data_IF_999450782322
#
_entry.id   IF_999450782322
#
_cell.length_a   1.000
_cell.length_b   1.000
_cell.length_c   1.000
_cell.angle_alpha   90.00
_cell.angle_beta   90.00
_cell.angle_gamma   90.00
#
_symmetry.space_group_name_H-M   'P 1'
#
loop_
_entity.id
_entity.type
_entity.pdbx_description
1 polymer ?
#
# COMPACT_ATOMS: atom_id res chain seq x y z
N UNK A 1 18.37 1.97 10.76
CA UNK A 1 16.96 1.24 10.66
C UNK A 1 16.45 1.61 9.50
N UNK A 2 16.08 0.57 8.62
CA UNK A 2 15.46 0.27 7.28
C UNK A 2 14.13 0.76 7.66
N UNK A 3 13.56 1.48 7.09
CA UNK A 3 12.23 1.67 6.84
C UNK A 3 11.15 1.10 6.07
N UNK A 4 10.22 0.83 6.07
CA UNK A 4 9.19 0.22 5.21
C UNK A 4 8.49 1.01 4.78
N UNK A 5 8.51 1.20 3.38
CA UNK A 5 7.67 2.26 2.56
C UNK A 5 6.59 1.57 2.02
N UNK A 6 5.46 2.03 2.41
CA UNK A 6 3.95 1.39 2.27
C UNK A 6 3.22 2.53 1.28
N UNK A 7 2.98 1.70 -0.07
CA UNK A 7 1.87 2.50 -0.88
C UNK A 7 0.78 2.66 -0.52
N UNK A 8 -0.16 3.79 -0.53
CA UNK A 8 -1.86 3.81 -0.19
C UNK A 8 -2.19 4.48 -1.37
N UNK A 9 -3.05 3.65 -2.45
CA UNK A 9 -4.19 4.04 -3.20
C UNK A 9 -5.43 4.33 -2.72
N UNK A 10 -5.96 5.48 -2.61
CA UNK A 10 -7.10 5.88 -2.09
C UNK A 10 -7.62 7.12 -2.78
N UNK A 11 -8.92 7.26 -3.80
CA UNK A 11 -9.27 8.73 -4.04
C UNK A 11 -10.02 9.43 -3.12
N UNK A 12 -10.09 8.83 -1.72
CA UNK A 12 -10.55 9.70 -0.75
C UNK A 12 -9.90 10.41 -0.33
N UNK A 13 -9.33 11.72 -0.12
CA UNK A 13 -8.34 12.23 0.68
C UNK A 13 -8.40 12.32 2.02
N UNK A 14 -9.89 12.31 2.75
CA UNK A 14 -9.74 12.47 3.77
C UNK A 14 -9.49 10.44 4.62
N UNK A 15 -9.96 9.65 4.02
CA UNK A 15 -9.60 8.10 4.52
C UNK A 15 -8.08 7.84 4.09
N UNK A 16 -7.41 8.51 2.71
CA UNK A 16 -5.95 8.71 2.84
C UNK A 16 -5.42 9.27 3.75
N UNK A 17 -5.33 9.99 4.37
CA UNK A 17 -5.21 11.43 4.91
C UNK A 17 -4.53 10.00 6.39
N UNK A 18 -6.18 9.77 6.66
CA UNK A 18 -6.14 8.83 8.09
C UNK A 18 -5.09 7.56 8.36
N UNK A 19 -5.18 7.05 7.47
CA UNK A 19 -4.20 5.56 6.52
C UNK A 19 -2.91 6.36 6.94
N UNK A 20 -2.36 7.12 6.00
CA UNK A 20 -1.55 7.66 6.15
C UNK A 20 -0.50 8.88 7.69
N UNK A 21 -1.43 8.78 8.12
CA UNK A 21 -1.29 9.14 9.87
C UNK A 21 -0.59 7.62 10.54
N UNK A 22 -2.10 6.84 10.51
CA UNK A 22 -1.80 5.77 11.21
C UNK A 22 -0.57 4.93 10.98
N UNK A 23 -0.22 4.58 9.98
CA UNK A 23 1.03 3.85 9.43
C UNK A 23 2.22 4.90 9.99
N UNK A 24 2.49 6.01 9.47
CA UNK A 24 3.42 6.63 10.19
C UNK A 24 3.52 7.23 11.37
N UNK A 25 2.74 6.61 12.29
CA UNK A 25 2.23 6.05 13.49
C UNK A 25 3.91 5.16 14.21
N UNK A 26 4.14 4.37 13.22
CA UNK A 26 5.22 3.29 13.53
C UNK A 26 6.20 4.03 13.18
N UNK A 27 7.21 3.99 14.00
CA UNK A 27 8.69 4.64 13.50
C UNK A 27 9.40 3.68 12.27
N UNK A 28 8.59 2.37 12.06
CA UNK A 28 9.60 1.57 11.72
C UNK A 28 8.58 1.33 9.75
N UNK A 29 7.66 2.17 9.79
CA UNK A 29 6.91 2.09 8.66
C UNK A 29 6.92 3.90 7.94
N UNK A 30 7.12 3.66 6.96
CA UNK A 30 6.59 4.86 6.01
C UNK A 30 5.50 4.81 5.02
N UNK A 31 4.10 6.00 5.19
CA UNK A 31 3.05 5.51 4.40
C UNK A 31 3.26 6.82 3.71
N UNK A 32 3.20 6.29 1.63
CA UNK A 32 2.98 7.08 0.96
C UNK A 32 2.02 7.03 -0.07
N UNK A 33 0.56 7.80 0.27
CA UNK A 33 -0.20 8.28 -0.03
C UNK A 33 -0.74 8.54 -1.86
N UNK A 34 -0.86 7.85 -2.68
CA UNK A 34 -1.58 8.47 -4.10
C UNK A 34 -3.17 8.74 -4.49
N UNK A 35 -2.96 9.80 -4.95
CA UNK A 35 -4.42 9.62 -5.64
C UNK A 35 -4.31 9.26 -6.79
N UNK A 36 -3.67 9.54 -7.75
CA UNK A 36 -3.45 8.74 -9.24
C UNK A 36 -1.85 7.75 -9.04
N UNK A 37 -2.31 6.79 -9.81
CA UNK A 37 -1.65 5.59 -10.62
C UNK A 37 -0.23 5.99 -10.87
N UNK A 38 -0.35 7.15 -11.69
CA UNK A 38 0.86 7.92 -12.82
C UNK A 38 2.02 8.10 -11.74
N UNK A 39 1.83 9.14 -10.68
CA UNK A 39 2.84 9.84 -9.63
C UNK A 39 3.64 8.31 -8.42
N UNK A 40 2.62 7.63 -8.30
CA UNK A 40 3.05 6.15 -7.87
C UNK A 40 3.64 5.24 -8.38
N UNK A 41 3.97 5.26 -9.47
CA UNK A 41 4.81 4.28 -10.31
C UNK A 41 5.67 4.83 -10.61
N UNK A 42 5.93 6.17 -10.35
CA UNK A 42 6.92 6.88 -10.52
C UNK A 42 7.93 6.99 -9.28
N UNK A 43 7.27 6.89 -8.37
CA UNK A 43 8.28 6.68 -7.33
C UNK A 43 8.78 5.62 -6.48
N UNK A 44 7.65 4.67 -6.61
CA UNK A 44 8.15 3.17 -7.19
C UNK A 44 8.80 2.56 -7.91
N UNK A 45 9.54 3.37 -8.81
CA UNK A 45 10.84 3.36 -9.56
C UNK A 45 12.04 3.86 -8.61
N UNK A 46 11.75 4.89 -7.69
CA UNK A 46 12.72 5.30 -7.26
C UNK A 46 13.15 5.15 -5.88
N UNK A 47 11.86 4.62 -5.01
CA UNK A 47 12.00 3.80 -4.17
C UNK A 47 11.61 2.67 -3.98
N UNK A 48 12.22 1.44 -2.95
CA UNK A 48 11.63 0.14 -3.01
C UNK A 48 10.16 0.28 -2.21
N UNK A 49 9.01 0.04 -2.29
CA UNK A 49 7.94 -0.71 -1.57
C UNK A 49 7.65 -1.70 -1.21
N UNK A 50 7.51 -2.32 -0.08
CA UNK A 50 7.22 -3.81 0.66
C UNK A 50 5.91 -3.56 0.35
N UNK A 51 4.85 -3.02 0.48
CA UNK A 51 3.36 -3.38 0.25
C UNK A 51 2.50 -2.32 -0.23
N UNK A 52 2.00 -2.50 -1.51
CA UNK A 52 0.82 -2.09 -1.64
C UNK A 52 -0.67 -2.15 -0.61
N UNK A 53 -0.97 -0.62 -0.85
CA UNK A 53 -2.64 -0.71 -0.16
C UNK A 53 -3.54 -0.41 -1.05
N UNK A 54 -4.59 -0.97 -1.55
CA UNK A 54 -5.50 -0.42 -2.08
C UNK A 54 -6.80 -0.26 -1.47
N UNK A 55 -6.87 1.36 -1.31
CA UNK A 55 -8.43 2.00 -0.30
C UNK A 55 -9.51 1.48 -0.89
N UNK A 56 -10.51 1.77 -0.42
CA UNK A 56 -11.87 2.55 -1.82
C UNK A 56 -12.17 3.59 -2.29
N UNK A 57 -12.95 3.35 -3.65
CA UNK A 57 -13.24 4.60 -4.70
C UNK A 57 -12.32 3.87 -6.00
N UNK A 58 -11.84 2.80 -6.45
CA UNK A 58 -11.85 2.58 -7.44
C UNK A 58 -12.70 1.34 -7.65
N UNK A 59 -12.97 1.43 -9.12
CA UNK A 59 -13.70 0.18 -9.65
C UNK A 59 -13.30 -1.03 -9.89
N UNK A 60 -13.62 -2.15 -9.97
CA UNK A 60 -13.02 -3.93 -10.22
C UNK A 60 -11.97 -3.18 -11.84
N UNK A 61 -12.53 -2.54 -12.84
CA UNK A 61 -11.56 -2.31 -13.83
C UNK A 61 -9.85 -1.48 -13.78
N UNK A 62 -10.56 -0.12 -12.85
CA UNK A 62 -9.04 0.52 -11.87
C UNK A 62 -8.40 -0.31 -11.53
N UNK A 63 -8.92 -0.83 -10.37
CA UNK A 63 -8.15 -1.78 -9.47
C UNK A 63 -7.18 -2.99 -10.54
N UNK A 64 -7.64 -3.70 -11.41
CA UNK A 64 -7.29 -4.36 -12.21
C UNK A 64 -5.94 -3.63 -12.56
N UNK A 65 -5.95 -2.48 -13.51
CA UNK A 65 -4.98 -1.74 -14.14
C UNK A 65 -4.28 -1.81 -13.51
N UNK A 66 -4.16 -1.09 -12.06
CA UNK A 66 -2.96 -0.68 -11.09
C UNK A 66 -2.75 -2.03 -10.84
N UNK A 67 -3.10 -2.63 -10.05
CA UNK A 67 -2.73 -4.24 -9.98
C UNK A 67 -1.27 -4.78 -11.14
N UNK A 68 -1.71 -4.84 -12.44
CA UNK A 68 -1.09 -4.99 -13.85
C UNK A 68 0.15 -3.79 -13.60
N UNK A 69 -0.20 -3.04 -13.63
CA UNK A 69 0.79 -1.53 -14.04
C UNK A 69 2.05 -1.97 -12.31
N UNK A 70 1.61 -2.42 -11.40
CA UNK A 70 2.36 -2.42 -9.81
C UNK A 70 2.86 -3.61 -10.66
N UNK A 71 2.67 -5.60 -10.87
CA UNK A 71 3.16 -6.50 -11.11
C UNK A 71 4.10 -6.23 -12.34
N UNK A 72 3.83 -5.30 -13.43
CA UNK A 72 4.99 -4.92 -14.33
C UNK A 72 6.17 -3.74 -13.70
N UNK A 73 6.21 -3.71 -13.00
CA UNK A 73 6.90 -2.67 -12.14
C UNK A 73 7.78 -3.65 -11.33
N UNK A 74 6.71 -4.24 -10.63
CA UNK A 74 7.51 -4.87 -9.43
C UNK A 74 6.88 -6.12 -9.31
N UNK A 75 6.86 -7.39 -9.86
CA UNK A 75 6.66 -8.48 -9.74
C UNK A 75 6.60 -9.11 -8.25
N UNK A 76 5.28 -9.23 -7.81
CA UNK A 76 5.84 -10.32 -6.68
C UNK A 76 5.83 -9.19 -5.72
N UNK A 77 5.08 -7.94 -5.40
CA UNK A 77 5.00 -7.01 -4.10
C UNK A 77 3.59 -7.48 -3.82
N UNK A 78 3.41 -7.61 -2.22
CA UNK A 78 1.72 -8.04 -2.54
C UNK A 78 0.98 -6.72 -2.21
N UNK A 79 -0.13 -6.75 -2.67
CA UNK A 79 -0.99 -5.81 -2.74
C UNK A 79 -2.46 -5.79 -1.55
N UNK A 80 -2.70 -4.98 -0.74
CA UNK A 80 -3.68 -5.47 0.53
C UNK A 80 -4.69 -4.81 0.22
N UNK A 81 -6.37 -4.52 0.15
CA UNK A 81 -6.90 -4.46 -0.39
C UNK A 81 -8.10 -4.28 0.98
N UNK A 82 -8.21 -2.67 1.25
CA UNK A 82 -9.05 -2.43 2.63
C UNK A 82 -10.06 -1.47 1.96
N UNK A 83 -11.12 -1.79 2.33
CA UNK A 83 -12.67 -1.55 2.12
C UNK A 83 -13.50 -0.93 2.72
N UNK A 84 -12.94 -1.07 4.13
CA UNK A 84 -13.27 -0.20 5.19
C UNK A 84 -14.07 -1.22 6.36
N UNK A 85 -13.28 -0.99 7.62
CA UNK A 85 -13.53 -2.14 9.15
C UNK A 85 -12.87 -1.35 10.42
N UNK A 86 -12.54 0.20 9.84
CA UNK A 86 -11.64 0.61 10.98
C UNK A 86 -10.16 0.89 11.41
N UNK A 87 -9.38 1.69 11.96
CA UNK A 87 -8.78 1.64 12.46
C UNK A 87 -7.32 0.42 12.96
N UNK A 88 -7.82 -0.19 13.93
CA UNK A 88 -7.51 -1.58 14.10
C UNK A 88 -6.88 -2.82 13.19
N UNK A 89 -7.85 -2.75 12.60
CA UNK A 89 -8.05 -3.98 11.08
C UNK A 89 -6.74 -3.37 10.42
N UNK A 90 -7.07 -2.92 9.52
CA UNK A 90 -5.68 -1.65 8.62
C UNK A 90 -4.32 -2.07 8.77
N UNK A 91 -4.41 -1.84 9.87
CA UNK A 91 -2.81 -2.02 10.86
C UNK A 91 -2.39 -3.27 10.43
N UNK A 92 -3.62 -4.45 11.60
CA UNK A 92 -3.34 -5.67 11.29
C UNK A 92 -3.23 -6.59 9.91
N UNK A 93 -3.67 -6.08 8.95
CA UNK A 93 -3.96 -6.51 7.61
C UNK A 93 -2.55 -6.04 6.79
N UNK A 94 -1.92 -4.92 7.23
CA UNK A 94 -1.02 -4.66 6.84
C UNK A 94 0.48 -5.31 7.55
N UNK A 95 0.34 -5.72 8.61
CA UNK A 95 1.45 -6.45 9.48
C UNK A 95 1.01 -7.61 8.95
N UNK A 96 0.39 -7.98 8.75
CA UNK A 96 -0.15 -10.10 7.87
C UNK A 96 0.41 -9.86 6.90
N UNK A 97 0.12 -8.91 5.77
CA UNK A 97 0.74 -8.78 4.36
C UNK A 97 2.70 -8.74 4.48
N UNK A 98 2.96 -7.99 5.25
CA UNK A 98 4.48 -7.96 5.36
C UNK A 98 4.73 -8.99 5.64
N UNK A 99 4.35 -9.45 6.76
CA UNK A 99 5.02 -10.90 7.83
C UNK A 99 4.81 -12.39 6.63
N UNK A 100 3.95 -12.56 5.67
CA UNK A 100 3.48 -13.24 4.88
C UNK A 100 4.64 -13.42 4.16
N UNK A 101 5.34 -11.76 3.73
CA UNK A 101 6.35 -11.88 2.96
C UNK A 101 7.84 -11.98 3.40
N UNK A 102 8.08 -12.36 4.77
CA UNK A 102 9.01 -12.89 5.67
C UNK A 102 9.34 -14.45 5.90
N UNK A 103 8.01 -15.10 5.39
CA UNK A 103 8.24 -16.36 5.96
C UNK A 103 8.20 -17.27 4.70
N UNK A 104 8.86 -16.48 3.38
CA UNK A 104 9.21 -17.31 2.07
C UNK A 104 10.50 -17.23 2.10
N UNK A 105 11.17 -17.28 3.16
CA UNK A 105 12.56 -17.37 3.35
C UNK A 105 12.71 -18.67 4.25
N UNK A 106 12.46 -19.47 4.09
CA UNK A 106 13.08 -20.79 5.16
C UNK A 106 13.28 -21.69 3.75
#
# INVERSE_FOLDING_TARGET
MAQTAILVFCRHPEIRATIIRLINNNPEWTATGFAEPADALEDLKNKPYGLVLLGSGFDETEEKELILALQHIRKGIPIVKHYGGGSGLLSAEIYQGLSSRSRLRE
#
